data_IF_593872276356
#
_entry.id   IF_593872276356
#
_cell.length_a   1.000
_cell.length_b   1.000
_cell.length_c   1.000
_cell.angle_alpha   90.00
_cell.angle_beta   90.00
_cell.angle_gamma   90.00
#
_symmetry.space_group_name_H-M   'P 1'
#
loop_
_entity.id
_entity.type
_entity.pdbx_description
1 polymer ?
#
# COMPACT_ATOMS: atom_id res chain seq x y z
N UNK A 1 9.36 0.40 17.29
CA UNK A 1 8.30 -0.08 16.67
C UNK A 1 8.56 0.24 15.27
N UNK A 2 8.26 0.04 14.22
CA UNK A 2 8.29 0.09 12.94
C UNK A 2 7.62 1.32 12.56
N UNK A 3 7.75 2.09 11.33
CA UNK A 3 6.91 2.92 11.15
C UNK A 3 5.78 2.81 10.53
N UNK A 4 4.22 2.58 10.46
CA UNK A 4 3.54 2.23 9.86
C UNK A 4 3.17 3.05 8.62
N UNK A 5 2.51 2.67 7.33
CA UNK A 5 2.34 2.96 6.28
C UNK A 5 0.97 2.34 5.59
N UNK A 6 0.05 3.12 5.41
CA UNK A 6 -0.86 2.26 4.47
C UNK A 6 -0.94 2.53 2.84
N UNK A 7 -0.75 1.74 1.81
CA UNK A 7 0.12 2.13 0.92
C UNK A 7 -0.68 0.87 -0.33
N UNK A 8 -1.05 0.95 -1.59
CA UNK A 8 -1.13 0.29 -2.84
C UNK A 8 0.06 -0.67 -2.82
N UNK A 9 -0.12 -2.14 -3.22
CA UNK A 9 1.07 -3.23 -3.70
C UNK A 9 1.51 -2.53 -4.82
N UNK A 10 1.44 -1.50 -5.60
CA UNK A 10 1.93 -1.08 -7.01
C UNK A 10 2.94 -0.40 -6.60
N UNK A 11 2.84 0.55 -5.38
CA UNK A 11 3.76 1.75 -4.98
C UNK A 11 5.06 0.79 -4.32
N UNK A 12 4.98 -0.23 -3.80
CA UNK A 12 5.53 -0.66 -3.22
C UNK A 12 6.87 -1.50 -4.07
N UNK A 13 6.30 -1.90 -5.04
CA UNK A 13 6.77 -2.56 -6.60
C UNK A 13 7.42 -1.23 -7.16
N UNK A 14 6.86 -0.11 -7.71
CA UNK A 14 7.20 1.34 -8.58
C UNK A 14 8.76 2.01 -7.34
N UNK A 15 8.60 2.12 -6.06
CA UNK A 15 9.45 2.67 -5.71
C UNK A 15 10.48 2.17 -4.98
N UNK A 16 11.43 2.52 -5.71
CA UNK A 16 13.10 1.61 -4.98
C UNK A 16 13.65 2.23 -3.64
N UNK A 17 12.75 3.59 -3.22
CA UNK A 17 13.11 4.13 -1.99
C UNK A 17 12.89 3.73 -0.69
N UNK A 18 11.33 3.26 -1.28
CA UNK A 18 10.78 2.55 -0.39
C UNK A 18 11.15 1.35 0.28
N UNK A 19 12.47 0.77 -0.71
CA UNK A 19 13.07 -0.45 -0.27
C UNK A 19 14.23 -0.17 0.71
N UNK A 20 14.33 0.67 0.29
CA UNK A 20 15.88 1.01 1.57
C UNK A 20 15.39 2.68 2.80
N UNK A 21 14.60 2.32 3.55
CA UNK A 21 13.87 2.98 4.33
C UNK A 21 14.86 3.40 5.20
N UNK A 22 15.12 4.67 6.39
CA UNK A 22 16.19 5.23 6.96
C UNK A 22 15.97 4.65 8.42
N UNK A 23 14.72 4.17 8.56
CA UNK A 23 13.99 3.16 9.64
C UNK A 23 13.55 2.16 9.16
N UNK A 24 12.73 0.99 10.10
CA UNK A 24 12.09 -0.12 9.94
C UNK A 24 10.57 0.19 9.51
N UNK A 25 10.43 -0.09 8.67
CA UNK A 25 8.91 0.44 7.92
C UNK A 25 7.66 -1.25 7.87
N UNK A 26 6.71 -0.62 8.17
CA UNK A 26 5.70 -1.64 8.00
C UNK A 26 4.98 -0.99 6.77
N UNK A 27 4.33 -2.01 5.75
CA UNK A 27 3.36 -1.68 4.83
C UNK A 27 2.60 -2.63 4.87
N UNK A 28 1.14 -1.71 5.06
CA UNK A 28 -0.48 -2.37 5.21
C UNK A 28 -0.83 -1.99 4.06
N UNK A 29 -1.25 -3.11 3.18
CA UNK A 29 -1.44 -3.04 2.10
C UNK A 29 -3.06 -4.00 1.83
N UNK A 30 -3.69 -3.29 1.36
CA UNK A 30 -5.16 -4.10 0.96
C UNK A 30 -5.11 -5.29 -0.15
N UNK A 31 -5.98 -6.12 -0.14
CA UNK A 31 -5.55 -7.36 -0.67
C UNK A 31 -5.94 -7.51 -2.22
N UNK A 32 -7.19 -6.69 -1.76
CA UNK A 32 -7.65 -6.06 -3.36
C UNK A 32 -6.53 -5.33 -4.18
N UNK A 33 -5.91 -4.54 -3.77
CA UNK A 33 -4.96 -4.05 -4.62
C UNK A 33 -3.56 -5.18 -4.87
N UNK A 34 -3.21 -5.99 -4.53
CA UNK A 34 -2.60 -7.02 -4.77
C UNK A 34 -3.19 -7.95 -5.65
N UNK A 35 -4.02 -8.62 -5.85
CA UNK A 35 -5.34 -8.73 -6.97
C UNK A 35 -5.38 -8.07 -8.44
N UNK A 36 -5.26 -6.62 -8.42
CA UNK A 36 -4.97 -5.45 -9.39
C UNK A 36 -3.66 -5.70 -9.99
N UNK A 37 -2.70 -6.24 -9.45
CA UNK A 37 -0.75 -6.51 -9.42
C UNK A 37 -0.87 -7.86 -10.57
N UNK A 38 -1.79 -8.95 -10.25
CA UNK A 38 -2.32 -9.74 -10.96
C UNK A 38 -2.54 -9.95 -12.13
N UNK A 39 -3.70 -8.98 -11.74
CA UNK A 39 -4.53 -8.70 -13.21
C UNK A 39 -3.63 -7.44 -14.57
N UNK A 40 -2.76 -6.58 -13.72
CA UNK A 40 -1.47 -6.22 -14.59
C UNK A 40 -0.84 -6.63 -15.06
N UNK A 41 -0.38 -7.84 -14.45
CA UNK A 41 0.41 -9.18 -15.31
C UNK A 41 -0.11 -9.84 -16.17
N UNK A 42 -1.76 -10.07 -16.14
CA UNK A 42 -2.08 -10.68 -17.38
C UNK A 42 -2.85 -10.31 -18.61
N UNK A 43 -2.81 -8.72 -18.56
CA UNK A 43 -2.66 -8.04 -20.15
C UNK A 43 -1.53 -7.90 -20.46
N UNK A 44 -1.67 -7.13 -21.30
CA UNK A 44 -0.57 -6.57 -22.31
C UNK A 44 -0.64 -5.09 -22.59
N UNK A 45 -1.41 -4.82 -21.40
CA UNK A 45 -1.79 -3.35 -21.00
C UNK A 45 -0.13 -2.34 -21.19
N UNK A 46 0.12 -1.50 -21.64
CA UNK A 46 1.13 -0.33 -21.07
C UNK A 46 0.75 0.58 -19.85
N UNK A 47 1.58 0.24 -18.79
CA UNK A 47 1.81 1.19 -17.45
C UNK A 47 2.27 2.18 -17.76
N UNK A 48 3.69 2.14 -18.16
CA UNK A 48 4.57 3.36 -18.14
C UNK A 48 4.95 3.58 -19.66
N UNK A 49 5.10 4.68 -19.87
CA UNK A 49 5.21 5.55 -21.03
C UNK A 49 6.52 4.89 -22.49
N UNK A 50 7.43 4.26 -21.11
CA UNK A 50 8.89 4.04 -22.05
C UNK A 50 8.58 2.23 -21.81
N UNK A 51 8.97 1.87 -22.81
CA UNK A 51 8.47 0.50 -23.00
C UNK A 51 10.04 -0.19 -22.32
N UNK A 52 11.12 -0.41 -22.02
CA UNK A 52 12.14 -0.64 -21.28
C UNK A 52 11.52 -0.85 -19.68
N UNK A 53 10.98 0.40 -18.81
CA UNK A 53 10.41 1.09 -17.82
C UNK A 53 9.31 0.05 -17.28
N UNK A 54 8.21 0.44 -18.21
CA UNK A 54 7.48 -0.90 -18.42
C UNK A 54 7.70 -2.39 -17.73
N UNK A 55 8.49 -3.08 -18.82
CA UNK A 55 8.96 -4.32 -18.44
C UNK A 55 9.78 -4.26 -17.71
N UNK A 56 10.16 -3.14 -16.75
CA UNK A 56 10.74 -3.25 -15.77
C UNK A 56 10.03 -3.36 -13.93
N UNK A 57 8.64 -2.28 -14.24
CA UNK A 57 7.60 -2.34 -13.83
C UNK A 57 7.14 -3.93 -13.55
N UNK A 58 6.96 -4.21 -14.57
CA UNK A 58 6.12 -5.49 -14.83
C UNK A 58 6.92 -6.79 -14.04
N UNK A 59 8.34 -6.57 -14.38
CA UNK A 59 9.33 -7.67 -13.96
C UNK A 59 9.11 -7.56 -11.84
N UNK A 60 9.08 -6.34 -11.72
CA UNK A 60 8.93 -5.85 -10.07
C UNK A 60 7.33 -6.49 -9.55
N UNK A 61 6.81 -6.00 -10.22
CA UNK A 61 5.27 -6.60 -9.30
C UNK A 61 5.20 -8.12 -9.63
N UNK A 62 6.01 -8.73 -10.67
CA UNK A 62 5.86 -10.64 -10.96
C UNK A 62 7.06 -10.75 -9.58
N UNK A 63 7.93 -10.02 -9.51
CA UNK A 63 8.71 -10.60 -8.04
C UNK A 63 7.95 -10.48 -6.88
N UNK A 64 7.12 -9.32 -6.75
CA UNK A 64 6.43 -9.42 -5.27
C UNK A 64 5.33 -10.65 -5.40
N UNK A 65 4.56 -10.67 -6.29
CA UNK A 65 3.27 -11.59 -6.18
C UNK A 65 4.02 -12.82 -6.36
N UNK A 66 4.92 -13.40 -7.05
CA UNK A 66 5.78 -14.57 -6.66
C UNK A 66 6.59 -14.70 -5.38
N UNK A 67 6.93 -13.55 -4.47
CA UNK A 67 6.95 -13.57 -3.15
C UNK A 67 5.95 -13.91 -2.21
N UNK A 68 4.67 -13.51 -2.46
CA UNK A 68 3.74 -13.54 -1.46
C UNK A 68 2.74 -14.84 -1.56
N UNK A 69 3.36 -15.59 -2.80
CA UNK A 69 2.91 -16.92 -3.00
C UNK A 69 3.80 -18.04 -2.50
N UNK A 70 4.76 -17.37 -2.32
CA UNK A 70 5.16 -18.80 -1.06
C UNK A 70 4.48 -19.70 -0.14
N UNK A 71 4.95 -21.38 0.15
CA UNK A 71 3.81 -21.50 0.68
C UNK A 71 3.49 -21.00 2.18
N UNK A 72 4.41 -20.46 2.74
CA UNK A 72 4.30 -19.88 4.04
C UNK A 72 3.63 -18.40 4.21
N UNK A 73 4.49 -17.58 2.96
CA UNK A 73 3.43 -16.27 3.10
C UNK A 73 2.16 -16.31 2.64
N UNK A 74 1.76 -17.23 1.41
CA UNK A 74 0.36 -17.59 0.88
C UNK A 74 -0.98 -18.09 2.18
N UNK A 75 -0.25 -18.54 2.65
CA UNK A 75 -0.82 -19.15 3.86
C UNK A 75 -1.28 -17.92 5.17
N UNK A 76 -0.31 -16.69 5.31
CA UNK A 76 -0.79 -16.12 6.26
C UNK A 76 -1.89 -15.41 5.68
N UNK A 77 -1.84 -14.81 4.07
CA UNK A 77 -2.61 -13.99 3.68
C UNK A 77 -3.80 -14.93 3.99
N UNK A 78 -4.25 -16.48 3.22
CA UNK A 78 -5.25 -17.27 3.06
C UNK A 78 -5.77 -17.03 4.67
N UNK A 79 -5.17 -17.36 5.37
CA UNK A 79 -5.67 -16.87 6.74
C UNK A 79 -6.13 -15.43 7.57
N UNK A 80 -5.89 -14.42 6.83
CA UNK A 80 -6.30 -13.40 7.53
C UNK A 80 -7.72 -13.25 6.60
N UNK A 81 -7.75 -13.24 5.00
CA UNK A 81 -8.80 -13.21 4.05
C UNK A 81 -10.22 -14.01 4.93
N UNK A 82 -9.80 -14.74 5.92
CA UNK A 82 -11.39 -15.62 6.58
C UNK A 82 -12.42 -14.34 7.34
N UNK A 83 -11.57 -13.62 7.71
CA UNK A 83 -12.29 -12.40 8.55
C UNK A 83 -12.00 -11.05 7.84
N UNK A 84 -13.12 -10.13 8.00
CA UNK A 84 -13.08 -9.00 7.66
C UNK A 84 -12.07 -8.24 8.44
N UNK A 85 -11.51 -7.22 7.81
CA UNK A 85 -10.59 -6.53 8.59
C UNK A 85 -9.20 -6.82 9.35
N UNK A 86 -9.28 -8.26 8.88
CA UNK A 86 -7.99 -8.72 9.95
C UNK A 86 -6.44 -8.89 8.71
N UNK A 87 -6.03 -8.89 9.73
CA UNK A 87 -4.05 -8.67 8.78
C UNK A 87 -3.52 -9.96 9.01
N UNK A 88 -2.76 -10.16 8.04
CA UNK A 88 -1.92 -11.24 7.90
C UNK A 88 -0.66 -11.12 8.99
N UNK A 89 -0.25 -12.09 9.34
CA UNK A 89 1.02 -11.86 10.26
C UNK A 89 2.49 -11.40 9.22
N UNK A 90 3.42 -10.50 9.61
CA UNK A 90 4.03 -10.14 9.28
C UNK A 90 5.07 -10.99 7.92
N UNK A 91 4.80 -10.31 6.91
CA UNK A 91 5.86 -10.80 5.95
C UNK A 91 6.94 -10.00 5.85
N UNK A 92 8.16 -10.41 5.90
CA UNK A 92 9.39 -9.55 5.70
C UNK A 92 9.97 -9.53 4.25
N UNK A 93 9.92 -8.39 3.71
CA UNK A 93 10.74 -8.26 2.72
C UNK A 93 12.01 -8.12 2.59
N UNK A 94 12.50 -7.25 3.49
CA UNK A 94 13.68 -6.96 3.35
C UNK A 94 13.99 -7.09 5.21
N UNK A 95 15.48 -7.04 5.31
CA UNK A 95 15.95 -6.63 7.04
C UNK A 95 14.89 -5.90 7.51
N UNK A 96 14.96 -4.52 6.88
CA UNK A 96 13.91 -3.05 7.42
C UNK A 96 12.40 -2.85 7.09
N UNK A 97 11.63 -3.98 6.32
CA UNK A 97 10.74 -3.99 5.90
C UNK A 97 9.95 -5.56 5.66
N UNK A 98 8.71 -4.62 6.82
CA UNK A 98 7.44 -5.35 6.91
C UNK A 98 6.38 -5.66 6.03
N UNK A 99 5.90 -6.55 5.17
CA UNK A 99 4.57 -6.35 4.24
C UNK A 99 3.48 -6.72 5.57
N UNK A 100 2.29 -6.55 5.71
CA UNK A 100 1.50 -6.86 6.19
C UNK A 100 0.01 -6.96 5.08
N UNK A 101 -0.62 -7.77 4.90
CA UNK A 101 -1.80 -7.75 3.77
C UNK A 101 -3.01 -7.40 4.93
N UNK A 102 -3.78 -6.85 4.57
CA UNK A 102 -5.33 -6.61 5.33
C UNK A 102 -6.30 -6.78 4.36
N UNK A 103 -7.57 -7.77 4.67
CA UNK A 103 -8.62 -8.03 4.13
C UNK A 103 -9.55 -7.13 4.70
N UNK A 104 -9.42 -6.06 3.83
CA UNK A 104 -10.17 -4.61 3.64
C UNK A 104 -11.79 -5.49 3.21
N UNK A 105 -12.63 -4.34 3.60
CA UNK A 105 -14.37 -4.32 3.01
C UNK A 105 -14.27 -3.07 1.94
N UNK A 106 -14.43 -2.85 1.13
CA UNK A 106 -15.51 -1.80 0.87
C UNK A 106 -16.77 -1.97 0.87
N UNK A 107 -17.23 -0.44 1.61
CA UNK A 107 -18.59 -0.27 2.14
C UNK A 107 -19.03 0.62 1.20
N UNK A 108 -18.53 0.89 -0.12
CA UNK A 108 -18.99 2.22 -0.56
C UNK A 108 -19.07 3.54 -0.03
N UNK A 109 -18.51 3.71 1.20
CA UNK A 109 -18.44 4.49 1.91
C UNK A 109 -17.99 6.07 1.13
N UNK A 110 -16.94 5.91 0.05
CA UNK A 110 -16.47 7.19 -0.22
C UNK A 110 -16.91 6.58 -1.95
N UNK A 111 -17.50 5.47 -2.76
CA UNK A 111 -17.22 5.20 -3.95
C UNK A 111 -18.10 5.85 -4.69
N UNK A 112 -18.62 7.60 -4.33
CA UNK A 112 -19.24 8.84 -5.38
C UNK A 112 -17.58 9.12 -6.03
N UNK A 113 -17.01 9.37 -5.31
CA UNK A 113 -15.53 10.47 -5.35
C UNK A 113 -14.21 9.45 -5.05
N UNK A 114 -14.40 8.31 -5.40
CA UNK A 114 -13.01 7.71 -5.22
C UNK A 114 -13.34 6.39 -5.80
N UNK A 115 -12.08 5.55 -6.12
CA UNK A 115 -12.32 3.69 -6.85
C UNK A 115 -12.55 2.98 -5.77
N UNK A 116 -12.84 1.73 -5.94
CA UNK A 116 -12.79 0.73 -4.55
C UNK A 116 -11.19 0.69 -3.84
N UNK A 117 -10.68 0.48 -5.04
CA UNK A 117 -8.91 0.42 -4.09
C UNK A 117 -8.68 2.06 -3.14
N UNK A 118 -8.99 2.74 -3.59
CA UNK A 118 -9.23 4.39 -2.75
C UNK A 118 -10.10 4.21 -1.30
N UNK A 119 -10.72 3.55 -1.45
CA UNK A 119 -11.97 3.94 -0.93
C UNK A 119 -11.52 2.95 0.23
N UNK A 120 -10.97 1.55 -0.06
CA UNK A 120 -10.80 0.73 0.64
C UNK A 120 -9.38 1.37 1.85
N UNK A 121 -8.67 1.98 1.01
CA UNK A 121 -7.10 2.78 1.46
C UNK A 121 -7.52 3.82 2.25
N UNK A 122 -8.80 4.68 1.89
CA UNK A 122 -9.21 5.64 2.97
C UNK A 122 -10.12 4.73 4.46
N UNK A 123 -10.52 3.93 4.21
CA UNK A 123 -11.64 3.17 5.33
C UNK A 123 -10.33 2.81 5.85
N UNK A 124 -9.23 1.61 5.75
CA UNK A 124 -8.18 1.15 6.31
C UNK A 124 -7.43 1.98 7.39
N UNK A 125 -6.90 3.44 6.65
CA UNK A 125 -6.49 4.28 6.91
C UNK A 125 -7.07 5.42 8.62
N UNK A 126 -8.44 5.34 8.16
CA UNK A 126 -9.26 5.86 8.89
C UNK A 126 -9.50 4.69 10.69
N UNK A 127 -9.97 3.34 10.03
CA UNK A 127 -9.51 2.23 11.36
C UNK A 127 -8.47 1.95 11.80
N UNK A 128 -7.75 2.34 11.71
CA UNK A 128 -6.23 2.20 11.99
C UNK A 128 -5.59 3.32 12.48
N UNK A 129 -5.96 4.39 12.69
CA UNK A 129 -5.19 5.52 12.29
C UNK A 129 -4.02 5.60 11.99
N UNK A 130 -3.48 5.46 10.72
CA UNK A 130 -2.08 5.30 10.19
C UNK A 130 -2.03 5.68 9.20
N UNK A 131 -1.20 6.70 8.83
CA UNK A 131 -1.32 7.58 7.38
C UNK A 131 -1.15 7.01 6.13
N UNK A 132 -1.68 7.13 4.96
CA UNK A 132 -1.26 6.91 3.59
C UNK A 132 -0.34 7.46 2.97
N UNK A 133 0.47 6.58 2.07
CA UNK A 133 1.50 6.91 1.72
C UNK A 133 1.32 6.54 0.07
N UNK A 134 0.89 7.14 -1.04
CA UNK A 134 1.06 7.29 -2.44
C UNK A 134 1.36 8.78 -3.14
N UNK A 135 1.78 8.32 -4.20
CA UNK A 135 2.11 9.33 -5.46
C UNK A 135 1.25 9.94 -6.40
N UNK A 136 -0.33 9.54 -6.07
CA UNK A 136 -1.35 9.95 -6.83
C UNK A 136 -1.84 11.28 -6.24
N UNK A 137 -1.34 12.18 -6.88
CA UNK A 137 -1.47 13.59 -6.73
C UNK A 137 -3.51 14.43 -6.81
N UNK A 138 -3.79 13.05 -7.70
CA UNK A 138 -5.35 13.73 -7.68
C UNK A 138 -6.23 12.93 -6.59
N UNK A 139 -5.59 11.82 -6.17
CA UNK A 139 -6.32 11.42 -4.87
C UNK A 139 -5.82 12.55 -3.71
N UNK A 140 -4.76 12.67 -3.68
CA UNK A 140 -4.43 13.48 -2.61
C UNK A 140 -5.48 14.88 -2.38
N UNK A 141 -5.18 14.93 -3.46
CA UNK A 141 -5.94 16.36 -3.52
C UNK A 141 -7.54 16.10 -3.30
N UNK A 142 -8.23 15.05 -4.00
CA UNK A 142 -9.74 14.45 -2.81
C UNK A 142 -9.54 14.44 -2.06
N UNK A 143 -8.53 14.05 -1.29
CA UNK A 143 -8.70 13.87 -0.22
C UNK A 143 -9.10 15.06 0.98
N UNK A 144 -8.19 15.77 0.55
CA UNK A 144 -7.85 17.24 1.50
C UNK A 144 -9.08 18.46 0.80
N UNK A 145 -9.46 18.41 -0.65
CA UNK A 145 -10.33 19.13 -0.77
C UNK A 145 -12.34 18.75 0.45
N UNK A 146 -11.70 16.90 0.16
CA UNK A 146 -13.18 16.43 0.73
C UNK A 146 -12.87 16.69 2.48
N UNK A 147 -11.98 16.92 2.49
CA UNK A 147 -11.85 17.06 4.01
C UNK A 147 -11.73 16.28 5.14
N UNK A 148 -11.32 15.09 4.43
CA UNK A 148 -11.65 13.41 5.22
C UNK A 148 -10.65 13.31 6.42
N UNK A 149 -10.59 12.56 7.23
CA UNK A 149 -10.09 13.05 8.57
C UNK A 149 -9.12 11.69 8.26
N UNK A 150 -8.05 11.58 7.24
CA UNK A 150 -6.85 10.63 7.42
C UNK A 150 -5.56 11.50 6.87
N UNK A 151 -4.75 11.21 7.46
CA UNK A 151 -3.20 11.71 7.18
C UNK A 151 -2.91 10.84 6.01
N UNK A 152 -2.02 11.35 5.08
CA UNK A 152 -1.60 11.08 3.63
C UNK A 152 -0.35 12.10 3.10
N UNK A 153 0.86 11.08 3.16
CA UNK A 153 2.30 11.85 2.76
C UNK A 153 2.21 11.28 1.14
N UNK A 154 3.08 12.23 0.91
CA UNK A 154 3.66 12.13 -0.78
C UNK A 154 4.75 11.22 -0.97
N UNK A 155 4.72 10.52 -1.54
CA UNK A 155 6.22 9.41 -1.55
C UNK A 155 7.21 10.62 -1.68
N UNK A 156 7.57 11.25 -2.50
CA UNK A 156 8.69 12.40 -2.41
C UNK A 156 8.42 12.96 -0.80
N UNK A 157 7.66 13.04 0.05
CA UNK A 157 7.31 13.42 1.48
C UNK A 157 8.18 12.17 2.18
N UNK A 158 8.55 10.87 1.99
CA UNK A 158 8.20 9.76 2.41
C UNK A 158 9.52 9.83 3.48
N UNK A 159 11.06 10.37 3.36
CA UNK A 159 11.83 10.89 4.73
C UNK A 159 11.49 11.57 5.70
N UNK A 160 10.72 12.34 5.21
CA UNK A 160 9.84 13.66 6.19
C UNK A 160 9.07 12.61 7.09
N UNK A 161 8.17 11.84 6.38
CA UNK A 161 7.07 11.16 7.03
C UNK A 161 8.28 10.12 8.15
N UNK A 162 8.99 9.72 7.92
CA UNK A 162 9.50 8.69 8.79
C UNK A 162 9.98 9.47 10.21
N UNK A 163 10.39 10.71 10.11
CA UNK A 163 10.99 11.80 11.11
C UNK A 163 9.79 11.39 12.46
N UNK A 164 10.64 11.54 13.45
CA UNK A 164 9.71 11.09 14.54
C UNK A 164 9.07 12.14 15.22
N UNK A 165 9.22 13.36 14.99
CA UNK A 165 8.46 14.41 15.23
C UNK A 165 6.74 14.45 14.42
N UNK A 166 6.66 13.75 13.35
CA UNK A 166 5.30 13.55 12.44
C UNK A 166 4.65 13.34 13.23
N UNK A 167 4.55 12.33 13.87
CA UNK A 167 2.98 11.15 14.71
C UNK A 167 3.48 11.63 15.98
N UNK A 168 3.68 12.70 16.50
CA UNK A 168 3.82 12.95 17.97
C UNK A 168 2.58 14.16 18.13
N UNK A 169 1.45 14.04 19.25
CA UNK A 169 0.10 14.92 18.99
C UNK A 169 0.61 15.97 19.47
N UNK A 170 0.27 17.34 18.77
CA UNK A 170 1.17 18.39 19.63
C UNK A 170 0.46 18.91 21.05
N UNK A 171 0.98 18.99 21.77
CA UNK A 171 0.89 19.25 23.20
C UNK A 171 -0.60 20.46 23.23
#
# INVERSE_FOLDING_TARGET
MPRQFIIEAAMVTLYGELLQPSQSVEYIVPYTSILELYELQSTSDIIMSNLDHDQHVKQQMKQLTSYLEEPLNRKKIEHALQIPWTKSTSIPLCDSIIITVINAVDTEAYGEDFDPIETELLLIAQRLQIPLLTDQYEFIQRIIEGGLPVQVFDIEDFQFALEDNVFSPRP
#
